data_IF_399644473244
#
_entry.id   IF_399644473244
#
_cell.length_a   1.000
_cell.length_b   1.000
_cell.length_c   1.000
_cell.angle_alpha   90.00
_cell.angle_beta   90.00
_cell.angle_gamma   90.00
#
_symmetry.space_group_name_H-M   'P 1'
#
loop_
_entity.id
_entity.type
_entity.pdbx_description
1 polymer ?
#
# COMPACT_ATOMS: atom_id res chain seq x y z
N UNK A 1 -13.28 -6.77 7.18
CA UNK A 1 -13.06 -5.66 8.44
C UNK A 1 -12.33 -4.66 8.33
N UNK A 2 -12.22 -3.75 9.01
CA UNK A 2 -11.19 -2.73 8.50
C UNK A 2 -10.11 -2.04 9.80
N UNK A 3 -8.86 -2.56 9.77
CA UNK A 3 -7.82 -2.61 10.75
C UNK A 3 -7.14 -1.65 10.80
N UNK A 4 -6.83 -0.57 11.32
CA UNK A 4 -5.79 0.44 10.94
C UNK A 4 -4.22 -0.15 11.87
N UNK A 5 -3.39 0.55 11.29
CA UNK A 5 -1.99 0.21 11.31
C UNK A 5 -1.07 1.11 10.95
N UNK A 6 0.04 1.56 11.86
CA UNK A 6 1.26 2.15 11.40
C UNK A 6 2.80 1.26 10.89
N UNK A 7 3.23 1.80 9.81
CA UNK A 7 4.94 0.70 9.39
C UNK A 7 5.72 1.72 9.35
N UNK A 8 6.72 1.06 9.73
CA UNK A 8 8.23 1.66 10.18
C UNK A 8 9.04 1.24 8.55
N UNK A 9 9.25 2.18 8.02
CA UNK A 9 10.37 1.88 6.40
C UNK A 9 11.45 1.83 7.48
N UNK A 10 12.77 1.28 6.28
CA UNK A 10 13.84 1.34 6.92
C UNK A 10 14.52 2.05 7.13
N UNK A 11 14.09 3.45 6.50
CA UNK A 11 15.04 4.75 6.13
C UNK A 11 14.43 6.12 7.13
N UNK A 12 13.76 5.24 8.28
CA UNK A 12 12.78 6.11 9.76
C UNK A 12 11.74 6.85 8.92
N UNK A 13 10.97 6.42 8.42
CA UNK A 13 9.37 7.10 7.94
C UNK A 13 8.17 6.42 8.25
N UNK A 14 7.45 6.45 9.34
CA UNK A 14 6.13 6.10 9.76
C UNK A 14 5.04 6.21 8.47
N UNK A 15 4.58 5.32 7.95
CA UNK A 15 3.27 5.39 7.18
C UNK A 15 2.30 4.89 8.35
N UNK A 16 0.97 5.67 7.30
CA UNK A 16 -0.22 4.78 8.00
C UNK A 16 -0.68 4.43 6.93
N UNK A 17 -1.00 2.85 7.47
CA UNK A 17 -2.34 2.21 6.61
C UNK A 17 -3.06 1.71 7.63
N UNK A 18 -4.03 0.56 6.30
CA UNK A 18 -4.99 0.04 6.74
C UNK A 18 -5.18 -1.70 6.17
N UNK A 19 -5.68 -2.57 6.78
CA UNK A 19 -5.98 -3.35 6.34
C UNK A 19 -7.61 -3.54 6.17
N UNK A 20 -7.90 -4.15 5.35
CA UNK A 20 -9.43 -4.68 4.69
C UNK A 20 -9.80 -5.71 4.08
N UNK A 21 -10.31 -7.03 5.30
CA UNK A 21 -10.12 -8.17 4.49
C UNK A 21 -11.52 -8.70 4.60
N UNK A 22 -11.57 -9.88 3.83
CA UNK A 22 -12.81 -10.92 4.03
C UNK A 22 -12.72 -11.61 4.86
N UNK A 23 -13.77 -12.46 5.12
CA UNK A 23 -13.93 -13.27 6.26
C UNK A 23 -13.01 -14.39 6.03
N UNK A 24 -12.67 -14.83 4.78
CA UNK A 24 -11.51 -16.11 5.03
C UNK A 24 -10.78 -15.46 3.61
N UNK A 25 -10.07 -15.00 3.91
CA UNK A 25 -9.06 -13.98 2.75
C UNK A 25 -8.23 -15.10 1.93
N UNK A 26 -8.20 -15.39 0.69
CA UNK A 26 -7.42 -16.32 0.17
C UNK A 26 -6.04 -15.86 -0.57
N UNK A 27 -6.13 -14.17 -0.84
CA UNK A 27 -5.11 -13.50 -1.30
C UNK A 27 -4.66 -12.64 -0.38
N UNK A 28 -3.69 -12.23 -0.47
CA UNK A 28 -3.27 -10.38 0.35
C UNK A 28 -2.90 -9.90 -1.17
N UNK A 29 -2.90 -8.67 -0.79
CA UNK A 29 -3.15 -7.67 -1.87
C UNK A 29 -2.37 -5.85 -1.17
N UNK A 30 -1.05 -5.87 -1.84
CA UNK A 30 -0.82 -4.42 -1.43
C UNK A 30 -1.27 -3.27 -2.38
N UNK A 31 -1.78 -2.68 -2.03
CA UNK A 31 -2.24 -1.18 -2.88
C UNK A 31 -2.05 -0.15 -2.93
N UNK A 32 -1.40 0.24 -3.89
CA UNK A 32 -0.53 1.76 -3.65
C UNK A 32 -1.79 2.76 -4.41
N UNK A 33 -1.31 3.96 -3.96
CA UNK A 33 -2.57 5.30 -4.10
C UNK A 33 -1.13 5.51 -5.41
N UNK A 34 -2.04 6.84 -6.04
CA UNK A 34 -1.80 7.74 -6.70
C UNK A 34 -1.12 8.80 -6.69
N UNK A 35 -0.56 9.56 -7.39
CA UNK A 35 1.00 10.87 -6.70
C UNK A 35 -0.12 11.80 -5.32
N UNK A 36 0.64 11.71 -4.65
CA UNK A 36 0.86 12.52 -3.21
C UNK A 36 0.10 13.72 -3.71
N UNK A 37 1.20 14.83 -4.43
CA UNK A 37 1.11 16.05 -4.70
C UNK A 37 0.28 16.38 -5.43
N UNK A 38 -0.95 15.36 -5.75
CA UNK A 38 -1.61 15.74 -6.98
C UNK A 38 -3.37 15.00 -5.99
N UNK A 39 -3.32 14.88 -4.86
CA UNK A 39 -4.37 14.84 -3.72
C UNK A 39 -4.47 13.25 -3.44
N UNK A 40 -3.64 12.57 -4.25
CA UNK A 40 -3.70 11.36 -3.95
C UNK A 40 -3.72 10.55 -2.70
N UNK A 41 -4.48 9.80 -2.42
CA UNK A 41 -4.14 9.06 -0.75
C UNK A 41 -4.56 7.02 -0.95
N UNK A 42 -4.88 6.45 0.28
CA UNK A 42 -5.71 5.76 0.25
C UNK A 42 -6.38 5.40 0.24
N UNK A 43 -7.27 6.73 0.88
CA UNK A 43 -8.29 6.91 0.74
C UNK A 43 -9.78 7.84 -0.33
N UNK A 44 -8.11 7.99 -1.83
CA UNK A 44 -9.27 8.29 -2.94
C UNK A 44 -10.70 7.56 -3.08
N UNK A 45 -11.46 8.04 -3.38
CA UNK A 45 -12.96 6.99 -3.76
C UNK A 45 -12.71 5.91 -5.05
N UNK A 46 -11.59 5.76 -5.87
CA UNK A 46 -11.15 4.74 -6.40
C UNK A 46 -10.72 3.76 -5.80
N UNK A 47 -9.51 4.00 -5.11
CA UNK A 47 -8.77 3.80 -3.86
C UNK A 47 -9.91 2.22 -3.22
N UNK A 48 -10.85 3.15 -2.63
CA UNK A 48 -11.94 2.45 -1.74
C UNK A 48 -12.67 1.52 -2.77
N UNK A 49 -13.51 1.76 -3.28
CA UNK A 49 -13.61 1.21 -4.61
C UNK A 49 -13.39 -0.03 -4.89
N UNK A 50 -12.11 -0.26 -5.44
CA UNK A 50 -11.31 -0.98 -5.94
C UNK A 50 -11.00 -2.07 -4.63
N UNK A 51 -10.80 -1.59 -3.20
CA UNK A 51 -10.72 -2.38 -2.22
C UNK A 51 -11.36 -3.21 -2.17
N UNK A 52 -12.99 -2.77 -1.91
CA UNK A 52 -14.01 -2.88 -1.49
C UNK A 52 -14.63 -4.38 -2.68
N UNK A 53 -14.18 -3.96 -4.06
CA UNK A 53 -14.30 -5.21 -4.96
C UNK A 53 -13.41 -6.33 -5.05
N UNK A 54 -12.02 -6.32 -4.63
CA UNK A 54 -11.53 -7.42 -3.90
C UNK A 54 -11.77 -7.88 -2.74
N UNK A 55 -11.97 -7.56 -1.99
CA UNK A 55 -12.65 -8.03 -0.87
C UNK A 55 -13.57 -8.95 -0.69
N UNK A 56 -14.41 -8.39 -2.23
CA UNK A 56 -15.58 -8.93 -2.43
C UNK A 56 -15.36 -10.50 -3.04
N UNK A 57 -14.06 -9.95 -3.56
CA UNK A 57 -13.63 -11.12 -4.29
C UNK A 57 -12.38 -12.55 -3.72
N UNK A 58 -12.77 -11.98 -2.31
CA UNK A 58 -11.84 -12.78 -1.16
C UNK A 58 -10.41 -12.69 -1.08
N UNK A 59 -9.94 -11.14 -1.08
CA UNK A 59 -8.84 -10.76 -0.89
C UNK A 59 -8.70 -10.03 0.51
N UNK A 60 -7.68 -10.21 1.11
CA UNK A 60 -6.74 -9.38 2.14
C UNK A 60 -6.10 -7.91 1.76
N UNK A 61 -6.62 -6.51 1.88
CA UNK A 61 -6.12 -5.68 1.05
C UNK A 61 -5.60 -4.99 2.01
N UNK A 62 -4.52 -4.57 2.06
CA UNK A 62 -3.36 -3.84 2.79
C UNK A 62 -3.10 -2.40 1.79
N UNK A 63 -3.97 -1.40 2.19
CA UNK A 63 -3.29 0.54 1.61
C UNK A 63 -2.94 0.99 2.78
N UNK A 64 -2.00 2.03 2.33
CA UNK A 64 -1.15 2.78 3.10
C UNK A 64 -1.17 3.98 2.07
N UNK A 65 -0.80 5.05 2.79
CA UNK A 65 -0.81 6.91 2.62
C UNK A 65 0.94 6.46 2.59
N UNK A 66 1.72 6.50 0.99
CA UNK A 66 3.28 6.99 1.09
C UNK A 66 3.59 8.67 1.78
N UNK A 67 4.58 8.00 2.40
CA UNK A 67 5.31 9.24 2.90
C UNK A 67 5.25 11.01 2.42
N UNK A 68 4.83 11.99 3.05
CA UNK A 68 4.22 13.04 2.96
C UNK A 68 2.69 13.32 2.98
N UNK A 69 1.93 12.21 2.85
CA UNK A 69 0.64 12.02 2.94
C UNK A 69 -0.21 11.33 3.91
N UNK A 70 -1.34 11.92 4.36
CA UNK A 70 -2.47 12.33 5.29
C UNK A 70 -1.93 11.92 6.88
N UNK A 71 -1.26 11.05 7.38
CA UNK A 71 -0.76 10.68 8.91
C UNK A 71 0.50 9.63 8.79
N UNK A 72 0.73 9.50 7.25
CA UNK A 72 2.23 9.36 7.28
C UNK A 72 3.48 10.29 7.03
N UNK A 73 4.59 10.45 7.79
CA UNK A 73 5.47 11.19 8.02
C UNK A 73 6.46 11.36 6.79
N UNK A 74 7.66 12.31 7.15
CA UNK A 74 8.32 11.80 6.02
C UNK A 74 7.99 13.21 4.94
N UNK A 75 8.39 13.47 3.50
CA UNK A 75 7.84 14.23 2.50
C UNK A 75 8.48 13.44 1.07
N UNK A 76 7.35 13.46 -0.19
CA UNK A 76 7.22 13.01 -1.51
C UNK A 76 8.65 12.72 -1.55
N UNK A 77 9.29 12.02 -2.67
CA UNK A 77 10.88 11.81 -2.89
C UNK A 77 10.92 11.11 -3.80
N UNK A 78 9.88 11.51 -5.06
CA UNK A 78 9.57 11.69 -6.89
C UNK A 78 9.84 9.88 -7.04
N UNK A 79 9.53 8.90 -5.81
CA UNK A 79 9.61 7.33 -6.65
C UNK A 79 10.57 7.01 -5.49
N UNK A 80 11.64 7.71 -5.30
CA UNK A 80 12.89 6.76 -4.62
C UNK A 80 12.73 6.17 -2.89
N UNK A 81 12.38 7.51 -2.58
CA UNK A 81 11.89 6.77 -1.14
C UNK A 81 10.82 6.29 -0.93
N UNK A 82 9.48 6.38 -2.36
CA UNK A 82 8.37 5.42 -1.99
C UNK A 82 8.83 3.93 -1.98
N UNK A 83 10.02 4.17 -2.96
CA UNK A 83 10.22 2.36 -2.70
C UNK A 83 10.63 1.88 -1.13
N UNK A 84 11.06 2.40 -0.31
CA UNK A 84 10.86 2.05 0.94
C UNK A 84 9.93 2.01 1.44
N UNK A 85 8.75 2.88 1.36
CA UNK A 85 7.25 2.41 2.04
C UNK A 85 6.69 1.50 1.39
N UNK A 86 6.99 1.14 -0.24
CA UNK A 86 6.51 -0.07 -0.76
C UNK A 86 7.06 -0.88 -0.09
N UNK A 87 8.26 -1.59 0.41
CA UNK A 87 9.07 -2.52 0.85
C UNK A 87 8.71 -2.52 2.12
N UNK A 88 8.03 -1.54 3.02
CA UNK A 88 7.67 -1.60 4.68
C UNK A 88 6.25 -2.57 4.19
N UNK A 89 5.04 -2.14 3.68
CA UNK A 89 4.00 -2.53 3.43
C UNK A 89 3.91 -4.07 2.74
N UNK A 90 4.97 -4.31 2.07
CA UNK A 90 5.01 -5.83 1.63
C UNK A 90 5.97 -6.72 2.44
N UNK A 91 6.42 -6.11 3.00
CA UNK A 91 7.45 -6.61 4.77
C UNK A 91 5.83 -7.15 5.91
N UNK A 92 5.27 -6.28 5.87
CA UNK A 92 3.87 -6.08 7.06
C UNK A 92 2.77 -7.58 5.91
N UNK A 93 2.79 -7.32 4.77
CA UNK A 93 1.69 -8.32 3.87
C UNK A 93 2.18 -9.58 3.98
N UNK A 94 3.59 -9.81 3.92
CA UNK A 94 4.03 -11.25 3.90
C UNK A 94 4.24 -11.71 5.60
N UNK A 95 4.09 -10.95 6.71
CA UNK A 95 3.98 -11.15 8.19
C UNK A 95 2.70 -12.15 8.08
N UNK A 96 1.51 -11.81 7.14
CA UNK A 96 0.23 -12.46 7.25
C UNK A 96 0.06 -12.94 6.09
N UNK A 97 0.86 -13.34 5.13
CA UNK A 97 0.59 -14.35 4.11
C UNK A 97 1.90 -14.40 2.88
N UNK A 98 1.89 -15.94 2.77
CA UNK A 98 3.10 -16.37 1.82
C UNK A 98 2.94 -15.80 0.49
N UNK A 99 1.52 -15.93 0.08
CA UNK A 99 1.48 -15.21 -1.84
C UNK A 99 0.59 -14.04 -1.35
N UNK A 100 1.58 -12.79 -2.00
CA UNK A 100 0.89 -11.78 -1.74
C UNK A 100 1.17 -11.50 -3.53
N UNK A 101 0.13 -10.28 -3.85
CA UNK A 101 0.56 -9.68 -5.09
C UNK A 101 0.71 -8.09 -4.35
N UNK A 102 1.52 -7.41 -5.64
CA UNK A 102 1.10 -5.74 -5.60
C UNK A 102 0.27 -5.39 -6.70
N UNK A 103 -0.72 -4.15 -6.49
CA UNK A 103 -1.30 -3.78 -7.79
C UNK A 103 -1.42 -1.76 -6.89
N UNK A 104 -1.15 -0.83 -8.25
CA UNK A 104 -1.09 0.39 -8.22
C UNK A 104 -2.21 1.26 -9.30
N UNK A 105 -2.10 2.42 -8.85
CA UNK A 105 -3.15 3.32 -9.32
C UNK A 105 -2.09 4.72 -9.94
N UNK A 106 -1.68 4.71 -11.63
CA UNK A 106 -1.22 6.10 -11.71
C UNK A 106 0.30 5.91 -11.23
N UNK A 107 0.93 6.96 -10.32
CA UNK A 107 2.51 6.85 -9.80
C UNK A 107 2.52 5.83 -8.83
N UNK A 108 1.13 4.85 -7.89
CA UNK A 108 1.14 3.90 -7.31
C UNK A 108 1.46 2.69 -8.14
N UNK A 109 1.44 2.42 -9.57
CA UNK A 109 1.56 1.61 -10.27
C UNK A 109 3.08 1.59 -10.78
N UNK A 110 3.28 2.81 -11.10
CA UNK A 110 5.23 2.67 -11.23
C UNK A 110 6.06 2.53 -10.06
N UNK A 111 6.24 3.17 -9.40
CA UNK A 111 6.39 2.88 -7.92
C UNK A 111 6.18 1.15 -7.61
N UNK A 112 5.02 0.71 -7.58
CA UNK A 112 4.71 -1.21 -7.49
C UNK A 112 5.82 -1.81 -8.54
N UNK A 113 5.90 -1.62 -9.50
CA UNK A 113 6.59 -1.76 -10.75
C UNK A 113 8.31 -1.71 -10.73
N UNK A 114 8.69 -0.34 -10.17
CA UNK A 114 9.89 -0.09 -9.82
C UNK A 114 10.82 -1.30 -8.96
N UNK A 115 9.69 -1.42 -7.84
CA UNK A 115 9.98 -1.94 -6.55
C UNK A 115 10.17 -3.50 -7.01
N UNK A 116 9.17 -3.84 -7.72
CA UNK A 116 9.19 -5.58 -8.39
C UNK A 116 10.58 -5.20 -9.48
N UNK A 117 10.87 -4.23 -9.82
CA UNK A 117 11.91 -4.73 -10.83
C UNK A 117 13.62 -4.64 -10.06
N UNK A 118 13.07 -3.76 -8.65
CA UNK A 118 14.83 -3.52 -8.05
C UNK A 118 14.51 -4.96 -6.47
N UNK A 119 13.58 -5.80 -6.76
CA UNK A 119 13.49 -6.98 -5.54
C UNK A 119 13.62 -8.25 -6.72
N UNK A 120 13.04 -8.69 -7.17
CA UNK A 120 13.69 -9.83 -7.84
C UNK A 120 14.28 -10.35 -8.00
#
# INVERSE_FOLDING_TARGET
MTERLELSTTDGVTLQARWDSATAPRFTTVFCHPHPLQGGSMMAPLMIAVTQKLVERGHRVLRFNFRGTGESTGEHDDGEGELYDVSAAVAEARSRSDEIGIAGWSFGAAVALNWLTANN
#
